data_IF_451663102414
#
_entry.id   IF_451663102414
#
_cell.length_a   1.000
_cell.length_b   1.000
_cell.length_c   1.000
_cell.angle_alpha   90.00
_cell.angle_beta   90.00
_cell.angle_gamma   90.00
#
_symmetry.space_group_name_H-M   'P 1'
#
loop_
_entity.id
_entity.type
_entity.pdbx_description
1 polymer ?
#
# COMPACT_ATOMS: atom_id res chain seq x y z
N UNK A 1 5.58 -13.09 -25.39
CA UNK A 1 6.25 -11.52 -25.64
C UNK A 1 6.32 -10.74 -24.68
N UNK A 2 5.08 -10.36 -24.08
CA UNK A 2 4.97 -8.95 -22.83
C UNK A 2 6.24 -9.04 -22.01
N UNK A 3 6.63 -10.42 -21.49
CA UNK A 3 8.12 -10.51 -20.69
C UNK A 3 9.54 -10.21 -21.08
N UNK A 4 8.94 -9.75 -22.60
CA UNK A 4 10.39 -9.85 -23.17
C UNK A 4 10.77 -7.87 -23.44
N UNK A 5 9.22 -7.18 -22.74
CA UNK A 5 10.09 -5.89 -23.03
C UNK A 5 9.55 -5.12 -21.39
N UNK A 6 10.75 -4.63 -20.68
CA UNK A 6 10.66 -4.26 -19.80
C UNK A 6 9.41 -3.16 -19.45
N UNK A 7 9.17 -2.82 -18.42
CA UNK A 7 7.75 -1.89 -18.24
C UNK A 7 7.84 -1.22 -16.90
N UNK A 8 8.57 -1.03 -16.12
CA UNK A 8 8.57 -0.71 -14.66
C UNK A 8 7.96 0.64 -14.71
N UNK A 9 7.19 1.14 -13.76
CA UNK A 9 6.60 2.24 -12.86
C UNK A 9 7.18 3.23 -13.70
N UNK A 10 6.40 3.93 -14.54
CA UNK A 10 6.90 5.69 -14.42
C UNK A 10 8.26 5.60 -15.82
N UNK A 11 8.29 4.24 -16.00
CA UNK A 11 9.67 4.03 -17.29
C UNK A 11 9.11 2.90 -17.87
N UNK A 12 7.27 3.50 -18.71
CA UNK A 12 6.99 2.63 -19.80
C UNK A 12 7.07 3.05 -21.09
N UNK A 13 8.19 3.38 -21.18
CA UNK A 13 8.44 3.91 -22.83
C UNK A 13 8.68 2.69 -24.18
N UNK A 14 9.37 1.87 -23.51
CA UNK A 14 9.85 0.41 -24.28
C UNK A 14 8.17 -0.06 -24.45
N UNK A 15 7.31 -0.54 -23.52
CA UNK A 15 6.29 -1.01 -23.91
C UNK A 15 5.01 -0.59 -24.14
N UNK A 16 5.22 1.23 -24.45
CA UNK A 16 4.33 1.57 -25.68
C UNK A 16 5.04 1.65 -26.78
N UNK A 17 6.18 2.02 -26.54
CA UNK A 17 6.66 2.05 -28.21
C UNK A 17 6.43 0.44 -29.01
N UNK A 18 5.95 -1.03 -28.35
CA UNK A 18 5.60 -2.17 -28.71
C UNK A 18 4.51 -2.10 -28.58
N UNK A 19 3.46 -1.88 -28.47
CA UNK A 19 1.76 -0.86 -28.07
C UNK A 19 2.14 -0.74 -29.43
N UNK A 20 2.52 0.53 -30.04
CA UNK A 20 2.52 0.92 -31.05
C UNK A 20 3.10 0.08 -32.34
N UNK A 21 4.15 -0.25 -32.06
CA UNK A 21 4.85 -1.04 -33.22
C UNK A 21 3.38 -2.47 -33.28
N UNK A 22 2.78 -2.58 -32.33
CA UNK A 22 1.68 -4.04 -32.27
C UNK A 22 0.40 -3.55 -33.30
N UNK A 23 -0.07 -2.21 -32.74
CA UNK A 23 -0.99 -1.92 -33.71
C UNK A 23 -0.51 -1.66 -34.96
N UNK A 24 0.62 -0.83 -35.54
CA UNK A 24 0.71 -0.44 -36.86
C UNK A 24 1.10 -1.98 -37.99
N UNK A 25 1.31 -3.01 -37.11
CA UNK A 25 1.77 -4.39 -37.34
C UNK A 25 0.28 -4.73 -37.69
N UNK A 26 -0.82 -4.49 -36.87
CA UNK A 26 -1.93 -5.55 -37.43
C UNK A 26 -2.60 -4.27 -38.23
N UNK A 27 -2.45 -3.14 -38.68
CA UNK A 27 -3.11 -2.09 -39.13
C UNK A 27 -4.52 -1.64 -38.73
N UNK A 28 -4.47 -1.32 -37.08
CA UNK A 28 -5.39 -0.99 -36.07
C UNK A 28 -4.94 0.65 -36.17
N UNK A 29 -5.75 1.44 -35.97
CA UNK A 29 -5.84 2.78 -35.15
C UNK A 29 -5.35 2.37 -33.71
N UNK A 30 -4.26 3.53 -33.86
CA UNK A 30 -3.42 3.48 -32.32
C UNK A 30 -3.24 4.96 -32.17
N UNK A 31 -3.71 5.36 -30.94
CA UNK A 31 -3.81 6.36 -30.19
C UNK A 31 -2.81 6.76 -28.89
N UNK A 32 -2.23 7.56 -28.52
CA UNK A 32 -1.15 7.79 -27.10
C UNK A 32 -1.48 9.06 -26.71
N UNK A 33 -1.89 9.22 -25.42
CA UNK A 33 -1.90 10.52 -25.17
C UNK A 33 -1.04 11.24 -24.66
N UNK A 34 -1.00 12.24 -23.58
CA UNK A 34 0.09 13.11 -23.19
C UNK A 34 0.90 12.24 -22.27
N UNK A 35 -0.11 11.57 -21.55
CA UNK A 35 0.68 11.14 -20.26
C UNK A 35 1.38 9.49 -20.57
N UNK A 36 1.11 9.09 -22.16
CA UNK A 36 1.43 7.84 -22.20
C UNK A 36 0.37 6.65 -22.70
N UNK A 37 -0.83 6.70 -22.18
CA UNK A 37 -1.53 6.04 -21.88
C UNK A 37 -2.38 5.31 -23.70
N UNK A 38 -2.30 4.35 -24.40
CA UNK A 38 -2.43 3.61 -25.50
C UNK A 38 -3.66 2.97 -25.57
N UNK A 39 -4.29 3.35 -27.12
CA UNK A 39 -5.54 2.85 -27.16
C UNK A 39 -5.42 2.72 -28.50
N UNK A 40 -6.34 1.18 -28.40
CA UNK A 40 -5.93 0.56 -29.93
C UNK A 40 -7.38 0.42 -30.22
N UNK A 41 -7.91 0.66 -31.48
CA UNK A 41 -9.23 0.47 -32.42
C UNK A 41 -9.06 -1.03 -32.98
N UNK A 42 -10.18 -1.77 -32.97
CA UNK A 42 -10.54 -2.93 -33.42
C UNK A 42 -11.85 -2.77 -34.28
N UNK A 43 -12.00 -2.63 -35.52
CA UNK A 43 -13.51 -2.67 -36.22
C UNK A 43 -14.27 -3.73 -35.97
N UNK A 44 -15.25 -3.21 -35.82
CA UNK A 44 -16.44 -5.06 -36.02
C UNK A 44 -16.36 -5.83 -37.02
N UNK A 45 -16.69 -6.74 -36.82
CA UNK A 45 -16.53 -8.09 -37.44
C UNK A 45 -17.76 -7.79 -38.59
N UNK A 46 -17.88 -7.83 -39.94
CA UNK A 46 -18.45 -8.06 -40.60
C UNK A 46 -20.25 -8.56 -39.95
N UNK A 47 -21.19 -7.70 -40.37
CA UNK A 47 -22.56 -7.83 -39.56
C UNK A 47 -23.01 -7.52 -38.26
N UNK A 48 -21.50 -7.38 -37.44
CA UNK A 48 -21.53 -7.13 -35.68
C UNK A 48 -21.66 -5.21 -35.94
N UNK A 49 -21.94 -4.11 -36.58
CA UNK A 49 -21.23 -2.73 -36.64
C UNK A 49 -22.28 -2.07 -35.67
N UNK A 50 -23.38 -3.11 -35.86
CA UNK A 50 -24.64 -2.03 -34.49
C UNK A 50 -24.84 -2.45 -33.35
N UNK A 51 -23.35 -3.06 -32.82
CA UNK A 51 -23.28 -3.47 -31.29
C UNK A 51 -22.30 -2.57 -31.04
N UNK A 52 -22.36 -2.36 -29.43
CA UNK A 52 -22.14 -1.56 -28.60
C UNK A 52 -20.49 -1.66 -28.61
N UNK A 53 -19.96 -0.43 -28.43
CA UNK A 53 -18.55 -0.82 -28.36
C UNK A 53 -18.11 -1.02 -26.92
N UNK A 54 -17.09 -1.93 -27.05
CA UNK A 54 -16.69 -2.35 -26.11
C UNK A 54 -15.32 -1.82 -25.52
N UNK A 55 -14.99 -1.37 -24.46
CA UNK A 55 -13.79 -0.90 -24.18
C UNK A 55 -13.18 -2.03 -22.97
N UNK A 56 -12.11 -2.71 -23.21
CA UNK A 56 -11.04 -3.50 -22.40
C UNK A 56 -9.97 -3.06 -21.82
N UNK A 57 -9.44 -2.91 -20.98
CA UNK A 57 -9.01 -2.15 -19.98
C UNK A 57 -7.72 -2.87 -19.25
N UNK A 58 -6.74 -2.37 -19.48
CA UNK A 58 -5.33 -2.84 -18.73
C UNK A 58 -4.17 -1.98 -18.37
N UNK A 59 -3.54 -2.17 -17.46
CA UNK A 59 -2.24 -1.40 -16.79
C UNK A 59 -1.47 -2.11 -17.64
N UNK A 60 -0.73 -1.46 -18.09
CA UNK A 60 0.87 -1.92 -18.27
C UNK A 60 2.33 -2.12 -17.54
N UNK A 61 2.61 -1.20 -16.57
CA UNK A 61 3.52 -0.99 -15.73
C UNK A 61 3.20 -2.44 -14.95
N UNK A 62 4.81 -2.66 -13.90
CA UNK A 62 4.57 -4.02 -13.26
C UNK A 62 5.12 -3.23 -11.73
N UNK A 63 5.19 -3.80 -10.50
CA UNK A 63 5.65 -3.98 -9.29
C UNK A 63 7.51 -4.79 -10.09
N UNK A 64 8.56 -4.40 -9.56
CA UNK A 64 9.93 -4.67 -9.96
C UNK A 64 10.50 -4.96 -8.58
N UNK A 65 10.47 -5.97 -8.24
CA UNK A 65 11.10 -7.02 -6.92
C UNK A 65 11.44 -8.24 -7.28
N UNK A 66 12.80 -8.32 -7.14
CA UNK A 66 13.98 -9.83 -7.08
C UNK A 66 14.36 -10.29 -5.95
N UNK A 67 14.90 -11.64 -5.93
CA UNK A 67 15.39 -11.99 -4.94
C UNK A 67 16.51 -11.18 -5.02
N UNK A 68 17.46 -11.17 -3.35
CA UNK A 68 18.52 -10.63 -3.38
C UNK A 68 20.01 -10.98 -4.41
N UNK A 69 19.87 -12.11 -4.37
CA UNK A 69 20.97 -13.08 -5.28
C UNK A 69 20.91 -13.36 -6.45
N UNK A 70 19.83 -12.51 -6.97
CA UNK A 70 19.46 -12.12 -8.43
C UNK A 70 20.07 -11.46 -9.00
N UNK A 71 20.88 -11.58 -9.76
CA UNK A 71 20.97 -10.59 -11.07
C UNK A 71 20.14 -9.81 -11.65
N UNK A 72 19.64 -8.93 -11.96
CA UNK A 72 17.86 -8.29 -12.69
C UNK A 72 18.17 -6.97 -12.73
N UNK A 73 18.06 -6.03 -13.82
CA UNK A 73 17.92 -5.16 -14.52
C UNK A 73 16.52 -4.62 -14.84
N UNK A 74 15.64 -4.04 -14.24
CA UNK A 74 14.01 -4.20 -14.63
C UNK A 74 13.97 -2.87 -15.68
N UNK A 75 15.08 -2.57 -15.89
CA UNK A 75 15.22 -0.97 -17.12
C UNK A 75 15.80 -1.53 -18.37
N UNK A 76 16.52 -2.84 -18.34
CA UNK A 76 16.87 -3.47 -19.71
C UNK A 76 16.22 -4.80 -19.84
N UNK A 77 16.73 -5.46 -18.64
CA UNK A 77 16.93 -7.25 -18.93
C UNK A 77 15.05 -7.61 -19.32
N UNK A 78 14.70 -8.36 -19.96
CA UNK A 78 13.45 -9.53 -20.12
C UNK A 78 13.02 -10.07 -18.74
N UNK A 79 12.13 -10.37 -18.74
CA UNK A 79 11.66 -11.01 -17.45
C UNK A 79 11.61 -13.08 -17.46
N UNK A 80 12.86 -13.44 -16.89
CA UNK A 80 12.72 -14.65 -17.71
C UNK A 80 11.58 -15.75 -16.57
N UNK A 81 10.81 -16.55 -17.46
CA UNK A 81 9.86 -17.25 -17.78
C UNK A 81 10.11 -18.50 -17.61
N UNK A 82 9.67 -19.72 -17.06
CA UNK A 82 9.52 -20.97 -17.05
C UNK A 82 7.98 -21.32 -16.30
N UNK A 83 7.86 -22.24 -17.33
CA UNK A 83 6.50 -23.32 -17.32
C UNK A 83 6.64 -24.04 -16.08
N UNK A 84 5.73 -24.45 -14.76
CA UNK A 84 6.00 -25.47 -13.72
C UNK A 84 4.70 -26.10 -13.67
N UNK A 85 4.20 -27.29 -14.60
CA UNK A 85 2.57 -28.00 -14.93
C UNK A 85 2.01 -26.52 -15.55
N UNK A 86 1.32 -26.41 -14.66
CA UNK A 86 -0.13 -25.21 -15.10
C UNK A 86 0.22 -23.90 -15.15
N UNK A 87 1.32 -23.39 -14.07
CA UNK A 87 1.59 -22.33 -13.95
C UNK A 87 3.17 -21.61 -15.08
N UNK A 88 2.67 -20.67 -15.06
CA UNK A 88 3.68 -19.87 -15.88
C UNK A 88 4.44 -18.79 -14.53
N UNK A 89 5.84 -18.78 -14.14
CA UNK A 89 6.90 -18.31 -13.47
C UNK A 89 7.67 -17.33 -13.90
N UNK A 90 8.15 -16.79 -12.46
CA UNK A 90 9.45 -15.65 -13.44
C UNK A 90 10.71 -16.25 -12.41
N UNK A 91 11.63 -16.07 -12.84
CA UNK A 91 12.71 -17.03 -12.20
C UNK A 91 13.44 -16.25 -11.09
N UNK A 92 12.87 -15.68 -10.00
CA UNK A 92 13.93 -15.00 -8.88
C UNK A 92 13.27 -13.45 -9.06
N UNK A 93 12.15 -13.18 -9.65
CA UNK A 93 11.88 -11.93 -10.06
C UNK A 93 10.18 -12.02 -9.99
N UNK A 94 9.63 -11.06 -9.75
CA UNK A 94 8.29 -10.42 -10.19
C UNK A 94 7.93 -11.13 -11.53
N UNK A 95 6.95 -11.52 -11.67
CA UNK A 95 6.34 -12.10 -13.28
C UNK A 95 5.52 -10.86 -13.98
N UNK A 96 5.11 -10.12 -13.47
CA UNK A 96 4.18 -9.05 -13.82
C UNK A 96 3.12 -9.24 -14.35
N UNK A 97 2.07 -10.74 -13.68
CA UNK A 97 1.03 -10.69 -14.25
C UNK A 97 -0.03 -9.99 -14.13
N UNK A 98 0.20 -9.13 -12.80
CA UNK A 98 -0.68 -7.76 -12.62
C UNK A 98 -0.07 -7.40 -12.98
N UNK A 99 -0.54 -6.28 -14.25
CA UNK A 99 -1.55 -6.63 -14.86
C UNK A 99 -1.31 -7.18 -16.34
N UNK A 100 -0.36 -8.00 -16.75
CA UNK A 100 0.21 -8.34 -17.62
C UNK A 100 -0.48 -9.44 -18.43
N UNK A 101 -1.42 -10.25 -17.06
CA UNK A 101 -2.29 -11.24 -18.26
C UNK A 101 -3.54 -10.04 -18.59
N UNK A 102 -3.83 -8.83 -18.13
CA UNK A 102 -5.03 -8.55 -19.08
C UNK A 102 -4.56 -7.74 -20.52
N UNK A 103 -3.15 -7.37 -20.81
CA UNK A 103 -2.37 -6.76 -21.74
C UNK A 103 -2.14 -8.02 -22.72
N UNK A 104 -2.46 -8.93 -22.03
CA UNK A 104 -2.06 -10.07 -22.90
C UNK A 104 -3.30 -10.40 -23.83
N UNK A 105 -4.46 -10.94 -22.95
CA UNK A 105 -6.04 -10.94 -23.63
C UNK A 105 -6.18 -9.67 -24.54
N UNK A 106 -5.90 -8.83 -24.07
CA UNK A 106 -6.09 -7.35 -25.10
C UNK A 106 -5.30 -7.16 -26.39
N UNK A 107 -3.92 -8.02 -26.23
CA UNK A 107 -2.95 -8.44 -27.32
C UNK A 107 -3.75 -9.70 -28.37
N UNK A 108 -4.02 -10.68 -27.66
CA UNK A 108 -4.82 -11.76 -28.31
C UNK A 108 -5.67 -11.60 -28.98
N UNK A 109 -7.14 -10.50 -28.47
CA UNK A 109 -8.11 -10.35 -29.17
C UNK A 109 -7.98 -9.23 -30.17
N UNK A 110 -7.23 -8.30 -30.24
CA UNK A 110 -6.53 -7.50 -31.61
C UNK A 110 -6.13 -8.61 -32.11
N UNK A 111 -5.45 -9.14 -32.38
CA UNK A 111 -4.77 -10.18 -33.31
C UNK A 111 -5.36 -11.26 -33.65
N UNK A 112 -6.61 -11.60 -33.34
CA UNK A 112 -7.37 -12.75 -33.76
C UNK A 112 -8.48 -12.25 -34.27
N UNK A 113 -8.39 -12.65 -35.65
CA UNK A 113 -9.31 -12.05 -36.76
C UNK A 113 -10.66 -13.09 -36.83
N UNK A 114 -10.48 -14.51 -36.16
CA UNK A 114 -11.27 -15.74 -36.10
C UNK A 114 -12.45 -15.65 -34.64
N UNK A 115 -12.35 -14.69 -34.21
CA UNK A 115 -13.00 -13.80 -33.20
C UNK A 115 -14.48 -13.14 -33.41
N UNK A 116 -15.88 -13.40 -33.84
CA UNK A 116 -16.66 -12.58 -34.11
C UNK A 116 -17.08 -11.10 -32.77
N UNK A 117 -17.46 -10.32 -33.08
CA UNK A 117 -17.09 -9.18 -31.94
C UNK A 117 -17.72 -7.83 -32.76
N UNK A 118 -17.94 -6.92 -31.79
CA UNK A 118 -18.96 -5.82 -32.04
C UNK A 118 -17.47 -4.84 -31.90
N UNK A 119 -17.37 -3.37 -32.33
CA UNK A 119 -16.23 -2.58 -31.98
C UNK A 119 -15.49 -2.72 -30.51
N UNK A 120 -14.35 -2.96 -30.81
CA UNK A 120 -13.12 -3.16 -29.89
C UNK A 120 -12.27 -2.07 -29.19
N UNK A 121 -12.17 -1.55 -28.28
CA UNK A 121 -11.47 -0.13 -27.69
C UNK A 121 -10.12 -1.09 -26.72
N UNK A 122 -9.25 -1.37 -26.92
CA UNK A 122 -8.23 -1.50 -25.96
C UNK A 122 -6.97 -0.07 -25.43
N UNK A 123 -7.57 -0.43 -24.35
CA UNK A 123 -7.01 0.68 -23.38
C UNK A 123 -5.64 0.24 -22.35
N UNK A 124 -4.85 0.97 -22.69
CA UNK A 124 -3.26 0.46 -22.31
C UNK A 124 -2.65 1.52 -21.26
N UNK A 125 -3.40 1.33 -19.72
CA UNK A 125 -2.82 2.56 -19.13
C UNK A 125 -1.72 2.24 -18.04
N UNK A 126 -0.95 4.07 -18.16
CA UNK A 126 0.43 3.46 -17.69
C UNK A 126 0.55 3.94 -15.86
N UNK A 127 1.62 3.95 -15.58
CA UNK A 127 1.81 4.02 -13.83
C UNK A 127 0.54 3.74 -13.11
N UNK A 128 0.05 2.39 -13.47
CA UNK A 128 -1.01 2.08 -12.15
C UNK A 128 -0.46 1.77 -10.39
N UNK A 129 0.36 1.40 -10.85
CA UNK A 129 1.14 0.47 -9.20
C UNK A 129 1.80 1.67 -8.29
N UNK A 130 1.91 2.78 -8.78
CA UNK A 130 2.39 3.99 -7.85
C UNK A 130 1.55 4.86 -7.85
N UNK A 131 0.41 5.33 -8.45
CA UNK A 131 -0.34 6.12 -7.93
C UNK A 131 -1.77 6.41 -9.35
N UNK A 132 -1.83 5.32 -10.23
CA UNK A 132 -3.03 5.60 -11.28
C UNK A 132 -2.88 6.75 -12.19
N UNK A 133 -1.70 7.27 -12.46
CA UNK A 133 -1.17 8.82 -13.07
C UNK A 133 -1.82 8.54 -14.50
N UNK A 134 -2.16 7.27 -15.45
CA UNK A 134 -2.53 7.11 -16.62
C UNK A 134 -3.90 7.43 -16.50
N UNK A 135 -5.05 6.81 -15.53
CA UNK A 135 -5.94 6.69 -15.36
C UNK A 135 -7.05 8.06 -15.00
N UNK A 136 -6.05 8.93 -14.13
CA UNK A 136 -6.21 10.13 -13.52
C UNK A 136 -5.89 11.08 -15.01
N UNK A 137 -4.81 11.04 -15.80
CA UNK A 137 -4.61 11.89 -16.82
C UNK A 137 -5.54 11.38 -18.39
N UNK A 138 -6.75 10.65 -18.12
CA UNK A 138 -7.60 10.42 -19.01
C UNK A 138 -8.37 11.40 -19.31
N UNK A 139 -8.47 11.82 -20.65
CA UNK A 139 -9.13 13.03 -20.96
C UNK A 139 -10.71 12.74 -21.20
N UNK A 140 -12.03 13.72 -22.01
CA UNK A 140 -12.98 13.13 -22.28
C UNK A 140 -12.88 12.78 -24.10
N UNK A 141 -13.35 11.78 -24.36
CA UNK A 141 -13.34 11.54 -25.62
C UNK A 141 -11.89 10.88 -25.92
N UNK A 142 -11.72 10.23 -25.27
CA UNK A 142 -10.05 9.62 -25.47
C UNK A 142 -10.16 8.13 -25.90
N UNK A 143 -11.47 7.55 -25.62
CA UNK A 143 -12.21 6.28 -25.60
C UNK A 143 -13.79 7.13 -25.88
N UNK A 144 -14.34 6.10 -26.76
CA UNK A 144 -15.59 6.02 -27.13
C UNK A 144 -16.75 4.88 -26.72
N UNK A 145 -16.39 3.74 -26.63
CA UNK A 145 -17.19 2.63 -26.07
C UNK A 145 -18.00 3.14 -24.93
N UNK A 146 -19.03 2.40 -24.64
CA UNK A 146 -20.74 2.08 -24.07
C UNK A 146 -20.07 1.59 -22.61
N UNK A 147 -19.04 0.27 -22.69
CA UNK A 147 -19.05 -0.64 -22.03
C UNK A 147 -17.23 -0.75 -21.56
N UNK A 148 -16.69 -0.41 -20.66
CA UNK A 148 -15.87 -0.55 -20.01
C UNK A 148 -15.47 -2.13 -18.67
N UNK A 149 -14.61 -3.05 -19.51
CA UNK A 149 -14.33 -3.76 -18.82
C UNK A 149 -12.88 -4.12 -18.17
N UNK A 150 -12.47 -3.10 -17.14
CA UNK A 150 -11.32 -3.72 -16.64
C UNK A 150 -10.72 -5.28 -16.39
N UNK A 151 -9.66 -5.15 -16.38
CA UNK A 151 -9.35 -6.86 -16.65
C UNK A 151 -8.29 -6.97 -15.54
N UNK A 152 -8.30 -6.15 -14.36
CA UNK A 152 -7.76 -6.67 -13.53
C UNK A 152 -8.16 -6.90 -12.13
N UNK A 153 -9.27 -7.77 -12.27
CA UNK A 153 -9.20 -8.26 -11.29
C UNK A 153 -8.63 -9.50 -10.96
N UNK A 154 -8.26 -10.11 -9.71
CA UNK A 154 -7.26 -11.21 -9.42
C UNK A 154 -8.53 -12.38 -9.01
N UNK A 155 -9.47 -12.35 -8.74
CA UNK A 155 -10.83 -13.13 -8.14
C UNK A 155 -10.94 -13.79 -9.49
N UNK A 156 -10.66 -15.03 -9.75
CA UNK A 156 -11.71 -15.73 -10.27
C UNK A 156 -12.89 -16.41 -10.79
N UNK A 157 -13.78 -15.76 -11.88
CA UNK A 157 -14.86 -16.01 -11.92
C UNK A 157 -15.81 -14.94 -11.07
N UNK A 158 -14.98 -13.87 -10.61
CA UNK A 158 -15.97 -12.95 -9.85
C UNK A 158 -16.13 -11.44 -10.84
N UNK A 159 -17.27 -10.81 -11.04
CA UNK A 159 -17.55 -9.74 -11.74
C UNK A 159 -17.60 -8.30 -10.51
N UNK A 160 -16.76 -7.66 -10.44
CA UNK A 160 -16.54 -6.57 -9.27
C UNK A 160 -17.14 -5.30 -11.05
N UNK A 161 -18.28 -4.94 -9.71
CA UNK A 161 -19.39 -3.82 -10.35
C UNK A 161 -18.86 -2.28 -9.62
N UNK A 162 -17.76 -2.42 -8.68
CA UNK A 162 -17.86 -1.23 -7.96
C UNK A 162 -16.56 -1.43 -7.40
N UNK A 163 -15.80 -0.26 -6.95
CA UNK A 163 -14.74 -0.51 -5.53
C UNK A 163 -14.70 0.72 -4.85
N UNK A 164 -13.99 0.40 -3.75
CA UNK A 164 -14.32 1.70 -2.47
C UNK A 164 -13.30 2.57 -2.80
N UNK A 165 -13.38 3.84 -2.85
CA UNK A 165 -12.69 5.40 -2.78
C UNK A 165 -11.78 4.95 -1.68
N UNK A 166 -10.37 5.77 -2.08
CA UNK A 166 -9.52 5.98 -1.05
C UNK A 166 -8.73 7.07 -0.44
N UNK A 167 -8.30 7.80 0.85
CA UNK A 167 -7.88 8.73 0.79
C UNK A 167 -6.36 8.79 2.24
N UNK A 168 -5.20 9.11 1.41
CA UNK A 168 -4.27 8.45 2.47
C UNK A 168 -4.09 10.13 3.47
N UNK A 169 -4.04 10.01 4.30
CA UNK A 169 -3.55 11.06 5.22
C UNK A 169 -2.69 11.25 6.06
N UNK A 170 -1.29 11.88 5.16
CA UNK A 170 0.08 12.26 5.93
C UNK A 170 0.27 13.46 7.02
N UNK A 171 0.43 13.18 7.93
CA UNK A 171 0.95 13.83 9.12
C UNK A 171 2.43 14.58 9.63
N UNK A 172 3.35 15.12 9.13
CA UNK A 172 4.42 15.71 9.72
C UNK A 172 4.59 16.85 10.37
N UNK A 173 5.27 16.56 11.27
CA UNK A 173 5.66 17.66 12.61
C UNK A 173 7.20 16.78 12.48
N UNK A 174 8.10 17.95 13.45
CA UNK A 174 9.12 18.60 13.80
C UNK A 174 9.12 18.38 15.26
N UNK A 175 10.36 18.12 15.84
CA UNK A 175 10.41 17.80 17.36
C UNK A 175 11.84 18.75 17.90
N UNK A 176 12.09 18.45 18.66
CA UNK A 176 13.31 19.75 19.25
C UNK A 176 14.02 18.40 19.76
N UNK A 177 15.18 17.77 19.73
CA UNK A 177 16.44 17.26 20.07
C UNK A 177 16.62 17.46 21.45
N UNK A 178 16.48 16.38 22.98
CA UNK A 178 17.36 16.94 24.23
C UNK A 178 18.37 15.90 24.61
N UNK A 179 19.48 16.34 25.61
CA UNK A 179 20.00 15.20 26.01
C UNK A 179 19.67 14.20 26.66
N UNK A 180 19.76 13.25 26.48
CA UNK A 180 19.75 11.50 27.52
C UNK A 180 20.51 12.16 28.67
N UNK A 181 19.75 11.86 29.75
CA UNK A 181 20.44 12.06 31.07
C UNK A 181 21.69 10.93 31.37
N UNK A 182 22.70 11.12 31.64
CA UNK A 182 24.09 10.53 32.35
C UNK A 182 22.70 9.26 33.49
N UNK A 183 22.75 7.86 33.03
CA UNK A 183 22.90 6.98 34.47
C UNK A 183 21.17 6.26 34.06
N UNK A 184 21.17 6.05 32.57
CA UNK A 184 20.04 5.90 31.46
C UNK A 184 20.23 4.94 30.75
N UNK A 185 19.58 3.65 31.17
CA UNK A 185 19.47 2.64 30.48
C UNK A 185 18.67 2.31 28.83
N UNK A 186 19.48 2.40 27.70
CA UNK A 186 19.03 2.39 26.49
C UNK A 186 18.63 1.16 25.98
N UNK A 187 17.28 0.85 25.49
CA UNK A 187 16.64 -0.49 25.34
C UNK A 187 15.76 -0.61 24.07
N UNK A 188 15.69 -1.03 22.63
CA UNK A 188 14.94 -1.32 21.69
C UNK A 188 13.75 -2.40 22.16
N UNK A 189 12.91 -1.90 22.14
CA UNK A 189 11.41 -2.41 21.79
C UNK A 189 11.07 -2.82 20.44
N UNK A 190 10.58 -4.19 20.07
CA UNK A 190 10.30 -4.35 19.31
C UNK A 190 8.65 -5.17 19.55
N UNK A 191 7.90 -4.74 18.42
CA UNK A 191 6.67 -5.97 17.66
C UNK A 191 6.95 -6.56 16.41
N UNK A 192 6.94 -8.09 16.40
CA UNK A 192 6.93 -9.05 15.49
C UNK A 192 6.27 -10.13 15.28
N UNK A 193 6.11 -10.96 14.03
CA UNK A 193 5.22 -11.54 14.07
C UNK A 193 3.80 -11.69 13.73
N UNK A 194 3.62 -10.27 13.64
CA UNK A 194 2.43 -10.22 12.90
C UNK A 194 2.06 -10.54 11.69
N UNK A 195 1.38 -11.28 11.19
CA UNK A 195 1.00 -12.16 9.51
C UNK A 195 0.83 -10.24 8.31
N UNK A 196 0.11 -9.46 8.89
CA UNK A 196 -0.21 -7.85 8.11
C UNK A 196 -1.32 -8.57 7.23
N UNK A 197 -1.10 -7.54 6.36
CA UNK A 197 -2.39 -8.14 5.37
C UNK A 197 -2.71 -6.65 4.41
N UNK A 198 -3.42 -6.69 3.49
CA UNK A 198 -3.90 -5.43 2.64
C UNK A 198 -5.07 -4.55 3.31
N UNK A 199 -4.41 -3.51 3.42
CA UNK A 199 -5.69 -2.60 4.24
C UNK A 199 -6.61 -2.38 4.06
N UNK A 200 -7.05 -2.77 2.52
CA UNK A 200 -8.83 -3.01 2.06
C UNK A 200 -9.21 -4.51 2.71
N UNK A 201 -8.78 -5.31 1.40
CA UNK A 201 -9.22 -6.59 1.34
C UNK A 201 -9.30 -7.51 2.97
N UNK A 202 -7.91 -7.11 3.54
CA UNK A 202 -7.47 -7.92 5.20
C UNK A 202 -8.29 -6.84 5.83
N UNK A 203 -8.48 -5.87 5.92
CA UNK A 203 -8.91 -5.14 7.47
C UNK A 203 -10.06 -5.37 8.61
N UNK A 204 -10.99 -6.53 7.84
CA UNK A 204 -11.79 -7.00 8.23
C UNK A 204 -11.93 -7.96 9.36
N UNK A 205 -10.42 -8.44 9.01
CA UNK A 205 -9.96 -10.15 9.76
C UNK A 205 -9.25 -9.90 11.31
N UNK A 206 -9.55 -8.50 11.87
CA UNK A 206 -8.81 -8.00 13.38
C UNK A 206 -7.46 -8.42 13.27
N UNK A 207 -6.60 -8.54 12.12
CA UNK A 207 -5.25 -8.59 12.64
C UNK A 207 -4.90 -7.45 13.12
N UNK A 208 -3.24 -7.55 13.57
CA UNK A 208 -3.16 -6.88 14.83
C UNK A 208 -2.12 -5.59 13.87
N UNK A 209 -1.81 -4.77 13.99
CA UNK A 209 -1.01 -3.34 13.58
C UNK A 209 0.10 -2.91 14.79
N UNK A 210 0.96 -3.22 14.71
CA UNK A 210 2.60 -2.97 15.00
C UNK A 210 2.56 -1.57 15.56
N UNK A 211 2.39 -0.78 14.82
CA UNK A 211 2.36 0.61 15.06
C UNK A 211 1.32 1.02 16.58
N UNK A 212 -0.14 -0.16 16.28
CA UNK A 212 -0.95 0.49 17.62
C UNK A 212 -0.09 -0.73 19.01
N UNK A 213 0.04 -1.53 18.90
CA UNK A 213 0.65 -2.49 19.78
C UNK A 213 1.63 -1.52 20.51
N UNK A 214 2.66 -1.44 19.74
CA UNK A 214 4.04 -0.83 20.03
C UNK A 214 3.49 0.47 20.76
N UNK A 215 2.80 1.22 20.46
CA UNK A 215 2.36 2.54 20.75
C UNK A 215 1.54 2.27 22.13
N UNK A 216 0.24 1.57 22.22
CA UNK A 216 0.28 0.66 23.41
C UNK A 216 1.19 0.86 24.73
N UNK A 217 2.40 -0.08 24.41
CA UNK A 217 3.05 -0.20 25.65
C UNK A 217 3.93 1.06 25.98
N UNK A 218 4.50 1.73 25.01
CA UNK A 218 5.50 2.96 25.04
C UNK A 218 4.06 4.11 26.02
N UNK A 219 3.14 4.42 25.57
CA UNK A 219 1.74 5.26 26.16
C UNK A 219 1.89 4.78 28.05
N UNK A 220 2.23 3.72 27.96
CA UNK A 220 2.51 3.02 29.26
C UNK A 220 3.40 3.48 30.55
N UNK A 221 4.43 3.18 29.34
CA UNK A 221 5.93 3.45 29.90
C UNK A 221 6.29 4.67 30.32
N UNK A 222 5.63 5.80 29.18
CA UNK A 222 5.82 7.02 29.37
C UNK A 222 4.92 7.51 30.78
N UNK A 223 3.90 6.88 31.22
CA UNK A 223 3.44 7.72 32.28
C UNK A 223 3.70 7.20 33.36
N UNK A 224 4.46 5.98 33.75
CA UNK A 224 5.26 5.05 34.69
C UNK A 224 6.63 5.43 35.13
N UNK A 225 7.21 6.07 33.99
CA UNK A 225 8.46 6.07 34.30
C UNK A 225 8.86 7.36 33.55
N UNK A 226 10.27 7.84 33.62
CA UNK A 226 10.76 9.02 33.50
C UNK A 226 11.72 8.30 31.86
N UNK A 227 10.66 8.20 31.05
CA UNK A 227 11.26 7.60 29.60
C UNK A 227 11.49 8.81 28.95
N UNK A 228 12.54 8.73 28.56
CA UNK A 228 13.05 9.50 26.62
C UNK A 228 12.75 8.44 25.80
N UNK A 229 12.31 9.01 24.47
CA UNK A 229 11.57 8.12 23.47
C UNK A 229 12.82 8.46 22.18
N UNK A 230 13.84 7.81 21.58
CA UNK A 230 14.95 7.92 20.88
C UNK A 230 14.42 7.87 19.57
N UNK A 231 14.02 7.10 18.65
CA UNK A 231 13.49 6.74 17.97
C UNK A 231 12.53 5.71 17.72
N UNK A 232 11.75 6.29 16.78
CA UNK A 232 10.24 5.18 16.57
C UNK A 232 10.38 4.56 14.89
N UNK A 233 9.98 3.68 14.35
CA UNK A 233 9.79 3.05 13.14
C UNK A 233 8.73 1.74 13.25
N UNK A 234 7.69 1.74 11.98
CA UNK A 234 7.03 1.18 11.94
C UNK A 234 6.06 1.26 10.75
N UNK A 235 5.96 0.04 10.01
CA UNK A 235 5.22 -0.25 8.78
C UNK A 235 6.02 0.39 7.47
N UNK A 236 5.50 0.05 6.64
CA UNK A 236 6.37 1.05 5.30
C UNK A 236 5.30 1.10 4.03
N UNK A 237 4.19 0.34 3.89
CA UNK A 237 3.32 0.41 2.67
C UNK A 237 1.81 1.18 3.50
N UNK A 238 1.63 2.29 2.75
CA UNK A 238 0.05 2.91 3.15
C UNK A 238 -0.68 2.16 3.02
N UNK A 239 -1.02 1.02 1.79
CA UNK A 239 -2.02 -0.05 1.74
C UNK A 239 -1.99 -1.65 2.30
N UNK A 240 -0.92 -1.32 3.11
CA UNK A 240 -0.26 -2.75 3.90
C UNK A 240 -0.53 -2.17 5.48
N UNK A 241 -1.10 -3.49 6.40
CA UNK A 241 -1.31 -3.11 7.66
C UNK A 241 0.20 -3.72 8.30
N UNK A 242 0.94 -2.79 8.97
CA UNK A 242 2.14 -2.75 9.97
C UNK A 242 2.12 -4.48 10.57
N UNK A 243 3.39 -4.80 9.99
CA UNK A 243 3.75 -5.90 10.36
C UNK A 243 4.38 -6.04 11.72
N UNK A 244 5.55 -4.85 11.55
CA UNK A 244 6.26 -5.03 12.62
C UNK A 244 6.70 -3.14 13.26
N UNK A 245 6.96 -3.28 14.43
CA UNK A 245 7.36 -1.72 14.76
C UNK A 245 8.06 -1.73 15.78
N UNK A 246 9.28 -0.60 15.76
CA UNK A 246 10.09 -0.57 16.74
C UNK A 246 10.24 0.77 17.48
N UNK A 247 10.90 1.01 18.26
CA UNK A 247 11.32 1.89 19.60
C UNK A 247 12.28 1.68 20.21
N UNK A 248 13.11 2.73 20.42
CA UNK A 248 14.80 2.82 21.13
C UNK A 248 14.09 4.24 22.46
N UNK A 249 14.28 3.38 23.36
CA UNK A 249 14.11 4.33 24.45
C UNK A 249 15.05 4.56 25.17
N UNK A 250 15.41 5.52 26.37
CA UNK A 250 16.21 5.75 27.60
C UNK A 250 15.18 5.95 28.66
N UNK A 251 15.14 5.10 30.36
CA UNK A 251 14.64 5.01 31.16
C UNK A 251 15.71 5.14 32.50
N UNK A 252 15.77 5.77 33.42
CA UNK A 252 16.62 4.83 34.64
C UNK A 252 17.10 4.01 34.68
N UNK A 253 18.43 3.57 34.83
CA UNK A 253 19.20 2.20 35.07
C UNK A 253 18.44 1.45 36.18
N UNK A 254 18.14 1.68 37.26
CA UNK A 254 17.01 1.62 38.47
C UNK A 254 16.09 0.92 37.81
N UNK A 255 15.12 1.47 36.90
CA UNK A 255 14.10 1.03 36.60
C UNK A 255 14.16 -0.08 35.53
N UNK A 256 14.80 -0.63 35.32
CA UNK A 256 15.74 -1.80 33.85
C UNK A 256 14.74 -2.86 34.13
N UNK A 257 14.56 -3.78 35.15
CA UNK A 257 13.82 -4.46 35.89
C UNK A 257 12.55 -4.48 35.36
N UNK A 258 12.20 -3.79 36.25
CA UNK A 258 10.99 -3.26 36.12
C UNK A 258 10.01 -3.31 35.01
N UNK A 259 11.05 -2.73 33.92
CA UNK A 259 10.66 -2.29 32.28
C UNK A 259 10.15 -3.68 32.35
N UNK A 260 11.07 -4.29 32.08
CA UNK A 260 11.15 -5.95 31.50
C UNK A 260 10.01 -7.01 32.39
N UNK A 261 9.84 -6.91 33.18
CA UNK A 261 8.71 -7.39 33.82
C UNK A 261 7.17 -6.57 33.27
N UNK A 262 7.04 -5.29 33.17
CA UNK A 262 6.15 -4.77 32.43
C UNK A 262 5.81 -4.99 31.10
N UNK A 263 7.07 -5.32 30.32
CA UNK A 263 6.81 -5.67 28.59
C UNK A 263 6.29 -7.34 28.96
N UNK A 264 6.85 -7.76 29.74
CA UNK A 264 6.50 -9.50 29.77
C UNK A 264 4.99 -9.79 30.16
N UNK A 265 4.26 -8.74 31.08
CA UNK A 265 2.77 -8.80 31.35
C UNK A 265 2.02 -7.93 30.27
N UNK A 266 2.51 -7.37 29.94
CA UNK A 266 2.03 -6.55 28.44
C UNK A 266 1.84 -7.57 27.59
N UNK A 267 3.32 -8.17 26.92
CA UNK A 267 3.45 -9.43 25.70
C UNK A 267 2.13 -10.17 25.85
N UNK A 268 2.47 -10.98 26.95
CA UNK A 268 1.09 -12.01 27.35
C UNK A 268 -0.07 -11.76 27.31
N UNK A 269 -0.65 -10.23 27.96
CA UNK A 269 -2.07 -10.04 27.41
C UNK A 269 -2.45 -9.68 25.69
N UNK A 270 -1.06 -9.02 25.38
CA UNK A 270 -1.25 -8.85 24.33
C UNK A 270 -1.49 -10.26 22.85
N UNK A 271 -0.54 -10.89 23.05
CA UNK A 271 -0.51 -12.35 22.68
C UNK A 271 -2.35 -13.11 22.95
N UNK A 272 -2.41 -12.99 23.97
CA UNK A 272 -3.47 -13.55 24.49
C UNK A 272 -4.82 -12.90 23.95
N UNK A 273 -5.11 -11.35 23.52
CA UNK A 273 -5.87 -10.92 22.63
C UNK A 273 -5.71 -11.36 20.83
N UNK A 274 -4.33 -11.36 20.43
CA UNK A 274 -4.32 -11.83 18.87
C UNK A 274 -3.93 -13.11 18.71
N UNK A 275 -4.18 -14.10 19.68
CA UNK A 275 -4.29 -15.44 19.62
C UNK A 275 -4.97 -16.42 18.58
N UNK A 276 -5.46 -15.91 17.70
CA UNK A 276 -6.19 -15.98 16.83
C UNK A 276 -5.71 -15.65 15.50
N UNK A 277 -5.76 -14.63 15.10
CA UNK A 277 -5.57 -13.54 14.38
C UNK A 277 -4.18 -13.66 14.05
N UNK A 278 -3.50 -13.45 15.02
CA UNK A 278 -1.76 -13.41 14.70
C UNK A 278 -0.96 -14.30 15.61
N UNK A 279 -1.05 -15.76 15.86
CA UNK A 279 -0.91 -16.30 16.96
C UNK A 279 0.72 -16.29 17.25
N UNK A 280 1.78 -15.85 16.40
CA UNK A 280 3.21 -15.62 16.26
C UNK A 280 3.77 -14.21 16.53
N UNK A 281 2.55 -13.27 17.02
CA UNK A 281 3.15 -11.78 17.72
C UNK A 281 3.99 -12.36 18.75
N UNK A 282 5.02 -11.51 18.99
CA UNK A 282 5.85 -11.32 19.68
C UNK A 282 6.45 -10.24 19.97
N UNK A 283 6.55 -9.79 21.48
CA UNK A 283 7.28 -8.60 21.64
C UNK A 283 8.35 -8.62 22.27
N UNK A 284 10.10 -7.85 22.45
CA UNK A 284 11.34 -8.21 22.63
C UNK A 284 11.76 -7.33 23.34
N UNK A 285 12.64 -7.13 24.37
CA UNK A 285 13.32 -5.78 24.70
C UNK A 285 14.89 -6.38 24.21
N UNK A 286 15.84 -5.65 23.82
CA UNK A 286 17.27 -5.76 24.13
C UNK A 286 17.76 -4.59 24.30
N UNK A 287 18.92 -4.73 24.95
CA UNK A 287 19.74 -3.67 25.25
C UNK A 287 20.08 -2.78 24.07
N UNK A 288 20.49 -1.90 23.88
CA UNK A 288 20.83 -0.86 23.04
C UNK A 288 21.93 0.09 23.68
N UNK A 289 22.78 0.55 22.62
CA UNK A 289 23.86 1.40 22.59
C UNK A 289 23.10 2.85 23.33
N UNK A 290 24.08 3.30 24.41
CA UNK A 290 22.84 4.53 24.89
C UNK A 290 23.06 5.33 23.87
N UNK A 291 22.14 6.19 23.85
CA UNK A 291 21.65 7.20 22.91
C UNK A 291 21.95 8.75 23.69
N UNK A 292 22.49 9.54 22.72
CA UNK A 292 23.09 10.92 22.98
C UNK A 292 21.68 11.91 23.13
N UNK A 293 20.73 11.53 22.44
CA UNK A 293 19.81 12.30 22.24
C UNK A 293 18.16 11.67 21.87
N UNK A 294 17.62 12.43 22.29
CA UNK A 294 15.87 11.74 22.44
C UNK A 294 14.82 13.07 21.82
N UNK A 295 14.18 12.90 21.48
CA UNK A 295 12.71 13.51 21.08
C UNK A 295 12.28 14.19 22.67
N UNK A 296 12.21 15.66 22.35
CA UNK A 296 11.43 16.33 23.41
C UNK A 296 10.65 15.49 24.42
N UNK A 297 10.25 15.58 25.81
CA UNK A 297 9.09 15.06 26.35
C UNK A 297 7.71 15.43 26.13
N UNK A 298 7.85 17.13 25.72
CA UNK A 298 6.26 17.32 25.39
C UNK A 298 6.09 16.57 23.91
N UNK A 299 6.65 16.64 23.30
CA UNK A 299 6.62 15.70 21.52
C UNK A 299 6.33 14.64 21.92
N UNK A 300 6.98 13.99 22.68
CA UNK A 300 6.77 12.29 22.66
C UNK A 300 5.09 12.32 23.67
N UNK A 301 5.33 13.10 24.66
CA UNK A 301 3.84 12.87 24.80
C UNK A 301 2.64 12.84 24.21
N UNK A 302 2.70 14.25 23.20
CA UNK A 302 1.82 14.55 21.92
C UNK A 302 1.34 13.53 20.65
N UNK A 303 3.04 12.80 20.59
CA UNK A 303 3.02 12.08 19.36
C UNK A 303 2.02 10.69 19.87
N UNK A 304 2.43 9.82 21.22
CA UNK A 304 2.00 9.04 22.08
C UNK A 304 0.26 8.71 22.22
N UNK A 305 -0.03 10.34 22.36
CA UNK A 305 -1.59 10.87 22.76
C UNK A 305 -2.25 10.32 21.42
N UNK A 306 -1.54 10.69 20.07
CA UNK A 306 -2.10 10.98 19.21
C UNK A 306 -2.23 9.94 17.82
N UNK A 307 -0.82 8.94 18.27
CA UNK A 307 -1.01 7.59 18.15
C UNK A 307 -2.08 6.55 18.95
N UNK A 308 -2.63 6.72 19.68
CA UNK A 308 -3.31 6.08 20.45
C UNK A 308 -4.60 6.92 19.81
N UNK A 309 -5.08 7.64 19.77
CA UNK A 309 -6.20 8.58 19.84
C UNK A 309 -6.57 8.11 17.94
N UNK A 310 -5.37 7.67 16.81
CA UNK A 310 -5.94 7.49 15.40
C UNK A 310 -6.18 6.57 15.55
N UNK A 311 -7.21 6.62 14.46
CA UNK A 311 -8.14 5.14 14.29
C UNK A 311 -7.63 4.43 13.53
N UNK A 312 -7.89 2.61 13.47
CA UNK A 312 -7.51 1.39 12.99
C UNK A 312 -8.49 0.32 13.22
N UNK A 313 -8.80 0.05 11.88
CA UNK A 313 -9.35 -0.74 11.56
C UNK A 313 -10.63 -0.67 10.71
N UNK A 314 -11.76 -1.30 10.85
CA UNK A 314 -13.16 -1.69 10.27
C UNK A 314 -13.84 -0.16 11.48
N UNK A 315 -14.34 0.72 10.70
CA UNK A 315 -15.09 1.85 11.89
C UNK A 315 -16.65 1.16 11.43
N UNK A 316 -17.17 0.96 10.29
CA UNK A 316 -18.55 0.43 10.10
C UNK A 316 -18.37 -0.90 9.23
N UNK A 317 -19.82 -1.41 9.23
CA UNK A 317 -19.79 -2.27 7.58
C UNK A 317 -20.77 -1.55 6.80
N UNK A 318 -20.88 -1.77 5.79
CA UNK A 318 -22.36 -1.94 4.66
C UNK A 318 -23.59 -2.26 5.35
N UNK A 319 -24.52 -1.05 5.17
CA UNK A 319 -25.83 -1.15 5.49
C UNK A 319 -26.60 -2.00 4.71
N UNK A 320 -25.91 -1.89 3.36
CA UNK A 320 -26.75 -2.09 1.84
C UNK A 320 -26.02 -3.48 1.50
N UNK A 321 -25.01 -3.92 1.85
CA UNK A 321 -23.97 -5.00 1.25
C UNK A 321 -23.99 -5.86 2.21
N UNK A 322 -24.35 -7.21 2.68
CA UNK A 322 -23.66 -8.01 3.78
C UNK A 322 -22.08 -8.22 3.65
N UNK A 323 -20.88 -8.01 4.66
CA UNK A 323 -19.74 -8.36 4.39
C UNK A 323 -18.85 -6.91 3.43
N UNK A 324 -19.54 -6.39 3.25
CA UNK A 324 -18.25 -5.61 2.71
C UNK A 324 -18.10 -4.08 3.58
N UNK A 325 -16.78 -3.84 3.78
CA UNK A 325 -16.86 -2.94 5.16
C UNK A 325 -16.58 -1.43 4.52
N UNK A 326 -17.34 -0.43 5.42
CA UNK A 326 -17.97 0.81 4.89
C UNK A 326 -17.82 1.67 6.51
N UNK A 327 -17.16 2.40 7.05
CA UNK A 327 -15.78 3.10 6.32
C UNK A 327 -14.49 2.07 7.40
N UNK A 328 -13.33 2.05 6.50
CA UNK A 328 -11.92 1.57 7.66
C UNK A 328 -10.94 2.84 7.29
N UNK A 329 -9.66 2.73 8.70
CA UNK A 329 -8.70 3.26 8.34
C UNK A 329 -7.71 2.51 8.61
N UNK A 330 -6.44 2.45 8.44
CA UNK A 330 -4.72 1.70 8.80
C UNK A 330 -3.90 3.34 8.82
N UNK A 331 -3.40 2.65 10.18
CA UNK A 331 -2.18 3.39 10.46
C UNK A 331 -0.90 2.78 9.86
N UNK A 332 -0.95 3.65 8.43
CA UNK A 332 0.12 2.31 7.92
C UNK A 332 1.42 2.48 7.98
N UNK A 333 2.36 3.94 8.82
CA UNK A 333 3.38 3.91 9.14
C UNK A 333 3.84 5.32 10.19
N UNK A 334 4.76 4.72 10.60
CA UNK A 334 5.39 6.01 11.67
C UNK A 334 6.99 5.91 11.31
N UNK A 335 7.36 7.31 10.62
CA UNK A 335 8.74 7.22 10.77
C UNK A 335 9.91 8.20 10.99
N UNK A 336 10.61 7.91 11.64
CA UNK A 336 11.44 9.66 11.58
C UNK A 336 12.13 9.59 10.20
N UNK A 337 12.22 10.85 10.04
CA UNK A 337 13.06 11.57 8.73
C UNK A 337 13.98 12.79 8.72
N UNK A 338 14.68 12.40 7.93
CA UNK A 338 16.15 13.82 8.55
C UNK A 338 15.48 15.09 8.82
N UNK A 339 16.14 15.87 9.78
CA UNK A 339 15.77 16.99 9.71
C UNK A 339 14.73 17.31 11.05
N UNK A 340 14.51 16.06 11.80
CA UNK A 340 14.03 15.87 12.87
C UNK A 340 12.00 16.10 12.77
N UNK A 341 12.36 15.05 11.54
CA UNK A 341 10.85 15.26 11.40
C UNK A 341 10.15 13.36 11.86
N UNK A 342 8.93 13.92 12.36
CA UNK A 342 8.08 12.27 12.36
C UNK A 342 7.20 12.61 11.24
N UNK A 343 7.05 11.90 10.96
CA UNK A 343 6.10 11.42 9.46
C UNK A 343 5.07 9.70 9.79
N UNK A 344 3.98 10.39 9.50
CA UNK A 344 2.68 9.37 10.15
C UNK A 344 1.65 9.74 8.88
N UNK A 345 1.95 7.85 8.39
CA UNK A 345 0.98 7.85 7.40
C UNK A 345 -0.04 6.66 7.37
N UNK A 346 -1.43 7.10 6.82
CA UNK A 346 -2.64 6.66 7.67
C UNK A 346 -3.25 6.40 5.72
N UNK A 347 -3.88 5.44 5.58
CA UNK A 347 -5.07 4.98 4.58
C UNK A 347 -6.54 5.01 4.95
N UNK A 348 -7.22 5.57 4.44
CA UNK A 348 -9.23 5.69 4.85
C UNK A 348 -9.63 5.19 3.42
N UNK A 349 -10.44 4.19 3.50
CA UNK A 349 -11.16 3.68 2.54
C UNK A 349 -12.59 3.83 3.20
N UNK A 350 -13.50 4.07 1.86
CA UNK A 350 -14.76 3.56 2.11
C UNK A 350 -15.58 3.66 0.67
N UNK A 351 -16.81 3.29 0.56
CA UNK A 351 -17.65 3.40 -0.67
C UNK A 351 -18.49 4.31 -0.68
N UNK A 352 -18.77 4.77 0.45
CA UNK A 352 -19.41 6.20 0.64
C UNK A 352 -18.72 7.20 0.51
N UNK A 353 -19.07 8.46 -0.31
CA UNK A 353 -17.37 9.77 -0.22
C UNK A 353 -17.65 9.98 0.93
N UNK A 354 -18.84 10.48 1.70
CA UNK A 354 -19.07 11.33 2.70
C UNK A 354 -18.44 10.79 3.65
N UNK A 355 -18.55 9.54 4.20
CA UNK A 355 -18.26 8.74 5.08
C UNK A 355 -16.57 8.13 4.86
N UNK A 356 -16.28 8.62 3.55
CA UNK A 356 -14.76 8.31 3.58
C UNK A 356 -13.75 10.12 3.83
N UNK A 357 -14.64 10.89 3.72
CA UNK A 357 -14.40 12.59 3.82
C UNK A 357 -14.73 12.36 5.92
N UNK A 358 -15.42 11.62 6.57
CA UNK A 358 -15.45 11.72 7.74
C UNK A 358 -14.80 11.19 8.57
N UNK A 359 -14.25 9.71 8.14
CA UNK A 359 -13.17 9.56 8.67
C UNK A 359 -11.63 9.86 8.88
N UNK A 360 -11.27 10.36 7.49
CA UNK A 360 -10.21 11.21 7.13
C UNK A 360 -10.10 12.38 7.88
N UNK A 361 -11.38 12.96 8.03
CA UNK A 361 -11.29 13.75 9.20
C UNK A 361 -11.34 13.59 10.49
N UNK A 362 -11.86 12.66 11.00
CA UNK A 362 -11.39 12.46 12.45
C UNK A 362 -10.20 11.87 12.74
N UNK A 363 -8.98 11.28 11.65
CA UNK A 363 -7.77 10.98 11.40
C UNK A 363 -6.81 11.88 11.28
N UNK A 364 -7.43 13.01 10.60
CA UNK A 364 -6.74 14.39 10.57
C UNK A 364 -6.81 14.97 12.16
N UNK A 365 -7.99 15.15 13.10
CA UNK A 365 -8.32 15.80 14.22
C UNK A 365 -7.97 14.74 15.19
N UNK A 366 -7.52 13.59 14.93
CA UNK A 366 -6.22 12.89 16.27
C UNK A 366 -5.14 13.31 15.82
N UNK A 367 -4.38 13.50 14.84
CA UNK A 367 -3.09 13.84 14.52
C UNK A 367 -2.95 15.18 14.81
N UNK A 368 -3.69 16.25 14.64
CA UNK A 368 -3.67 17.53 14.56
C UNK A 368 -3.02 18.37 16.14
N UNK A 369 -3.56 17.47 17.01
CA UNK A 369 -2.92 17.67 18.53
C UNK A 369 -1.35 17.33 18.84
N UNK A 370 -0.53 16.92 17.58
CA UNK A 370 0.79 16.74 17.95
C UNK A 370 0.90 17.86 16.78
N UNK A 371 0.93 18.52 15.68
CA UNK A 371 1.56 19.49 14.94
C UNK A 371 0.34 20.69 15.04
N UNK A 372 1.14 22.05 15.61
CA UNK A 372 0.50 23.19 15.00
C UNK A 372 0.06 22.84 13.64
N UNK A 373 -1.13 23.40 12.85
CA UNK A 373 -1.44 23.35 11.73
C UNK A 373 -0.31 24.33 10.54
N UNK A 374 0.27 23.85 10.41
CA UNK A 374 1.05 23.94 8.73
C UNK A 374 -0.41 23.52 7.62
N UNK A 375 -1.04 24.88 7.68
CA UNK A 375 -1.94 24.93 6.33
C UNK A 375 -0.88 24.91 5.17
N UNK A 376 -1.41 23.84 4.67
CA UNK A 376 -1.06 23.74 3.13
C UNK A 376 -2.38 22.89 2.52
#
# INVERSE_FOLDING_TARGET
>A
EICQVPRPSKKEEKIIAFLKAFGEKHKLETKVDEAGNVLIKKPATPGMENRKTVVLQSHVDMVCEKNNDVKHDFLTDPIETEIDGEWLKAKGTTLGADNGIGVATELAILADDSIEHGPVECLFTVDEETGLTGAFALQEGFMSGDILLNLDSEDEGELFIGCAGGIDSVAEFTYKEVDVPAGYFCCKVQVKGLKGGHSGGDIHLGLGNANKLLNRFLSQTFKKYDMYLCEIDGGNLRNAIAREAHAVIAIPEADKHALRTDLNVFAAQAEAEYAVADPDLQFTLESENPRAKAIDKDTSKRLLQALYAAPHGVYAMSQDIPGLVEPSTNLASVKMKPGNIIRIETSQRSSIESSKQDIATMVRLSLIHISEPTRR
#
